data_IF_858638488797
#
_entry.id   IF_858638488797
#
_cell.length_a   1.000
_cell.length_b   1.000
_cell.length_c   1.000
_cell.angle_alpha   90.00
_cell.angle_beta   90.00
_cell.angle_gamma   90.00
#
_symmetry.space_group_name_H-M   'P 1'
#
loop_
_entity.id
_entity.type
_entity.pdbx_description
1 polymer ?
#
# COMPACT_ATOMS: atom_id res chain seq x y z
N UNK A 1 -19.10 -37.25 68.64
CA UNK A 1 -17.54 -36.98 67.49
C UNK A 1 -18.34 -36.57 66.43
N UNK A 2 -19.50 -36.97 66.13
CA UNK A 2 -19.81 -36.65 64.38
C UNK A 2 -19.85 -35.58 64.53
N UNK A 3 -20.07 -34.35 65.14
CA UNK A 3 -20.27 -33.18 64.55
C UNK A 3 -18.75 -32.44 64.97
N UNK A 4 -18.26 -32.79 64.79
CA UNK A 4 -16.73 -32.31 64.48
C UNK A 4 -15.88 -32.94 63.78
N UNK A 5 -16.64 -33.73 63.02
CA UNK A 5 -15.81 -34.37 61.94
C UNK A 5 -16.94 -33.82 60.37
N UNK A 6 -17.97 -33.17 60.87
CA UNK A 6 -18.75 -32.56 59.75
C UNK A 6 -18.30 -31.08 59.83
N UNK A 7 -17.73 -30.81 60.54
CA UNK A 7 -17.04 -29.37 60.89
C UNK A 7 -15.61 -29.14 60.24
N UNK A 8 -15.35 -30.51 59.85
CA UNK A 8 -13.74 -30.46 59.66
C UNK A 8 -13.97 -30.56 57.94
N UNK A 9 -14.92 -31.46 57.60
CA UNK A 9 -15.09 -31.56 56.42
C UNK A 9 -15.93 -30.50 55.32
N UNK A 10 -16.39 -30.12 56.24
CA UNK A 10 -17.03 -28.19 55.40
C UNK A 10 -15.91 -27.44 55.25
N UNK A 11 -14.87 -27.44 56.79
CA UNK A 11 -13.68 -26.54 56.01
C UNK A 11 -12.83 -27.48 55.38
N UNK A 12 -12.76 -28.12 54.51
CA UNK A 12 -11.69 -28.94 54.07
C UNK A 12 -12.21 -28.48 52.36
N UNK A 13 -13.73 -28.22 52.24
CA UNK A 13 -14.49 -28.52 51.04
C UNK A 13 -14.51 -26.82 51.01
N UNK A 14 -14.23 -25.99 52.00
CA UNK A 14 -14.04 -24.60 51.46
C UNK A 14 -12.56 -23.88 51.19
N UNK A 15 -11.75 -24.66 52.07
CA UNK A 15 -9.98 -24.28 51.46
C UNK A 15 -10.17 -25.18 49.85
N UNK A 16 -10.94 -25.73 49.35
CA UNK A 16 -10.28 -26.47 47.80
C UNK A 16 -11.34 -25.48 46.52
N UNK A 17 -12.35 -24.70 47.50
CA UNK A 17 -12.62 -23.49 46.55
C UNK A 17 -11.35 -22.36 46.84
N UNK A 18 -10.96 -22.22 47.17
CA UNK A 18 -9.82 -21.17 47.31
C UNK A 18 -8.23 -20.92 46.91
N UNK A 19 -8.07 -21.61 45.51
CA UNK A 19 -7.34 -21.99 44.65
C UNK A 19 -6.89 -20.43 44.16
N UNK A 20 -6.40 -19.33 43.96
CA UNK A 20 -6.04 -18.38 43.56
C UNK A 20 -5.75 -19.11 42.01
N UNK A 21 -6.86 -18.76 41.49
CA UNK A 21 -6.54 -18.89 40.06
C UNK A 21 -5.32 -18.23 39.64
N UNK A 22 -3.93 -18.57 39.36
CA UNK A 22 -2.71 -18.58 39.25
C UNK A 22 -3.68 -17.28 37.75
N UNK A 23 -3.82 -16.11 37.62
CA UNK A 23 -3.50 -15.34 36.33
C UNK A 23 -2.53 -15.79 35.62
N UNK A 24 -2.27 -16.38 34.58
CA UNK A 24 -1.45 -17.01 33.76
C UNK A 24 -0.58 -15.12 33.43
N UNK A 25 0.46 -15.07 33.60
CA UNK A 25 1.21 -13.83 33.40
C UNK A 25 0.89 -13.46 32.07
N UNK A 26 0.24 -12.03 31.75
CA UNK A 26 -0.43 -11.60 30.27
C UNK A 26 0.89 -11.90 29.33
N UNK A 27 0.73 -12.15 27.84
CA UNK A 27 1.77 -12.63 26.90
C UNK A 27 1.82 -11.09 26.46
N UNK A 28 3.20 -10.78 26.72
CA UNK A 28 3.58 -9.55 25.91
C UNK A 28 3.84 -9.81 24.40
N UNK A 29 3.47 -8.95 23.75
CA UNK A 29 3.07 -8.53 22.16
C UNK A 29 3.90 -7.62 21.62
N UNK A 30 4.97 -7.41 21.23
CA UNK A 30 5.72 -6.22 20.35
C UNK A 30 5.13 -6.23 18.54
N UNK A 31 4.52 -5.30 18.56
CA UNK A 31 4.26 -4.89 17.49
C UNK A 31 4.49 -3.66 16.40
N UNK A 32 5.67 -3.75 15.88
CA UNK A 32 6.07 -2.61 14.95
C UNK A 32 5.30 -2.22 13.94
N UNK A 33 5.74 -0.71 13.84
CA UNK A 33 4.19 0.46 13.18
C UNK A 33 5.26 1.21 12.87
N UNK A 34 4.79 1.87 11.78
CA UNK A 34 5.15 3.22 11.87
C UNK A 34 4.12 4.37 11.59
N UNK A 35 2.98 4.24 12.49
CA UNK A 35 2.29 4.96 12.61
C UNK A 35 2.38 5.37 14.32
N UNK A 36 2.05 6.54 14.30
CA UNK A 36 2.27 7.87 15.93
C UNK A 36 1.03 7.49 15.64
N UNK A 37 -0.06 7.70 15.21
CA UNK A 37 -1.45 8.35 14.99
C UNK A 37 -2.59 7.83 16.51
N UNK A 38 -2.55 8.26 17.65
CA UNK A 38 -3.16 7.95 18.58
C UNK A 38 -4.61 6.87 18.26
N UNK A 39 -5.44 7.48 17.73
CA UNK A 39 -6.79 7.26 17.24
C UNK A 39 -6.24 5.58 16.33
N UNK A 40 -5.74 5.86 15.57
CA UNK A 40 -5.22 4.59 15.01
C UNK A 40 -4.41 3.35 16.05
N UNK A 41 -3.56 3.90 16.69
CA UNK A 41 -3.20 2.83 17.95
C UNK A 41 -4.14 2.36 18.77
N UNK A 42 -5.27 3.42 18.85
CA UNK A 42 -6.33 2.81 19.60
C UNK A 42 -7.03 1.75 19.02
N UNK A 43 -7.34 1.86 17.99
CA UNK A 43 -7.90 1.05 17.55
C UNK A 43 -7.17 -0.21 17.17
N UNK A 44 -5.91 -0.44 16.83
CA UNK A 44 -5.44 -1.56 16.69
C UNK A 44 -5.53 -2.48 18.01
N UNK A 45 -5.27 -1.78 18.72
CA UNK A 45 -5.14 -2.13 20.75
C UNK A 45 -6.11 -2.71 20.88
N UNK A 46 -7.84 -2.13 20.26
CA UNK A 46 -8.81 -2.69 20.70
C UNK A 46 -8.63 -3.85 20.19
N UNK A 47 -8.53 -4.20 18.75
CA UNK A 47 -8.24 -5.53 17.92
C UNK A 47 -7.61 -6.82 18.75
N UNK A 48 -6.41 -6.32 19.24
CA UNK A 48 -5.18 -6.91 20.60
C UNK A 48 -6.34 -7.38 21.62
N UNK A 49 -7.27 -6.59 22.41
CA UNK A 49 -7.96 -6.88 23.56
C UNK A 49 -9.39 -8.16 22.90
N UNK A 50 -9.70 -7.75 21.50
CA UNK A 50 -10.81 -8.38 21.54
C UNK A 50 -10.46 -10.10 21.07
N UNK A 51 -9.33 -10.33 20.33
CA UNK A 51 -8.78 -11.21 19.70
C UNK A 51 -7.84 -12.28 21.65
N UNK A 52 -7.30 -11.44 22.30
CA UNK A 52 -7.24 -12.10 23.80
C UNK A 52 -8.48 -12.43 24.45
N UNK A 53 -9.47 -11.42 24.11
CA UNK A 53 -10.43 -12.18 25.01
C UNK A 53 -11.19 -13.20 24.20
N UNK A 54 -11.17 -13.06 22.74
CA UNK A 54 -11.88 -14.51 22.49
C UNK A 54 -11.02 -15.65 22.63
N UNK A 55 -9.97 -15.83 22.41
CA UNK A 55 -8.93 -16.68 22.91
C UNK A 55 -8.71 -17.27 24.56
N UNK A 56 -9.44 -16.60 25.36
CA UNK A 56 -9.11 -16.31 26.73
C UNK A 56 -7.68 -16.13 27.40
N UNK A 57 -7.12 -15.36 27.10
CA UNK A 57 -5.64 -15.38 27.29
C UNK A 57 -5.12 -13.61 27.53
N UNK A 58 -4.30 -13.48 28.44
CA UNK A 58 -4.31 -11.90 28.63
C UNK A 58 -3.16 -11.54 27.79
N UNK A 59 -2.90 -10.30 26.82
CA UNK A 59 -2.13 -9.98 25.97
C UNK A 59 -2.15 -8.72 26.59
N UNK A 60 -0.59 -8.02 26.63
CA UNK A 60 0.05 -7.09 26.95
C UNK A 60 0.86 -6.20 25.50
N UNK A 61 -0.27 -5.41 24.72
CA UNK A 61 0.97 -4.95 23.41
C UNK A 61 1.54 -4.50 23.76
N UNK A 62 3.01 -4.02 23.17
CA UNK A 62 3.81 -2.92 22.82
C UNK A 62 3.71 -2.36 21.38
N UNK A 63 3.53 -1.13 20.91
CA UNK A 63 3.40 -0.84 19.66
C UNK A 63 4.64 0.30 19.38
N UNK A 64 5.30 -0.86 18.33
CA UNK A 64 7.28 -0.09 18.62
C UNK A 64 6.98 0.92 16.94
N UNK A 65 7.00 2.17 17.61
CA UNK A 65 7.00 3.59 16.45
C UNK A 65 8.25 3.42 15.73
N UNK A 66 8.41 3.01 14.67
CA UNK A 66 9.81 3.39 13.84
C UNK A 66 9.29 4.13 12.82
N UNK A 67 9.94 4.81 12.73
CA UNK A 67 10.02 6.34 11.16
C UNK A 67 9.85 5.76 10.29
N UNK A 68 8.52 6.32 9.18
CA UNK A 68 8.19 6.15 8.06
C UNK A 68 9.32 6.44 6.58
N UNK A 69 9.80 7.40 7.33
CA UNK A 69 11.39 7.49 5.88
C UNK A 69 12.06 6.62 6.23
N UNK A 70 12.63 5.81 7.55
CA UNK A 70 13.40 5.08 7.71
C UNK A 70 13.04 3.72 8.14
N UNK A 71 11.82 3.76 7.61
CA UNK A 71 10.93 2.28 8.28
C UNK A 71 11.81 1.18 8.28
N UNK A 72 11.96 0.65 7.03
CA UNK A 72 12.80 -0.38 6.44
C UNK A 72 13.95 -1.06 7.10
N UNK A 73 15.03 0.28 7.20
CA UNK A 73 16.11 -0.01 7.89
C UNK A 73 16.52 -0.52 9.42
N UNK A 74 15.19 0.96 10.44
CA UNK A 74 14.75 0.19 11.93
C UNK A 74 14.32 -1.25 11.90
N UNK A 75 13.20 -1.50 11.19
CA UNK A 75 12.51 -3.02 11.37
C UNK A 75 13.50 -3.88 11.26
N UNK A 76 14.66 -3.45 10.00
CA UNK A 76 15.94 -4.71 9.66
C UNK A 76 16.37 -5.15 11.18
N UNK A 77 16.84 -3.90 11.34
CA UNK A 77 17.16 -3.38 12.86
C UNK A 77 16.69 -4.48 14.35
N UNK A 78 15.52 -3.61 14.19
CA UNK A 78 14.49 -4.76 15.34
C UNK A 78 14.66 -5.96 15.20
N UNK A 79 14.15 -6.55 14.25
CA UNK A 79 14.27 -7.84 13.89
C UNK A 79 15.02 -8.93 14.45
N UNK A 80 16.32 -7.91 13.96
CA UNK A 80 17.99 -8.57 14.34
C UNK A 80 18.32 -8.47 16.22
N UNK A 81 17.74 -7.72 16.42
CA UNK A 81 17.85 -7.37 17.98
C UNK A 81 17.71 -8.21 19.07
N UNK A 82 18.11 -8.26 20.33
CA UNK A 82 17.96 -9.27 21.57
C UNK A 82 16.04 -9.25 22.13
N UNK A 83 15.65 -7.96 21.43
CA UNK A 83 14.29 -7.68 21.73
C UNK A 83 13.37 -7.20 20.62
N UNK A 84 13.17 -8.82 19.67
CA UNK A 84 12.52 -8.13 18.55
C UNK A 84 11.07 -8.21 18.73
N UNK A 85 10.25 -7.25 17.38
CA UNK A 85 9.10 -7.22 16.94
C UNK A 85 8.79 -8.73 17.32
N UNK A 86 7.12 -9.33 17.72
CA UNK A 86 6.61 -10.38 17.64
C UNK A 86 5.57 -10.19 15.91
N UNK A 87 5.30 -9.50 15.78
CA UNK A 87 4.28 -9.03 14.83
C UNK A 87 4.86 -7.62 13.91
N UNK A 88 5.08 -7.67 12.71
CA UNK A 88 5.27 -6.00 12.02
C UNK A 88 4.20 -5.63 10.62
N UNK A 89 4.49 -4.41 10.88
CA UNK A 89 3.91 -3.68 8.91
C UNK A 89 5.62 -3.87 8.42
N UNK A 90 5.36 -4.40 7.10
CA UNK A 90 6.15 -4.85 6.63
C UNK A 90 5.96 -3.71 5.00
N UNK A 91 6.52 -3.90 3.97
CA UNK A 91 6.34 -2.39 3.02
C UNK A 91 6.72 -3.58 1.96
N UNK A 92 6.15 -3.09 0.81
CA UNK A 92 6.28 -4.26 -0.99
C UNK A 92 6.95 -4.30 -0.81
N UNK A 93 8.21 -3.53 -1.08
CA UNK A 93 9.33 -3.41 -1.17
C UNK A 93 10.46 -4.55 -0.77
N UNK A 94 10.37 -4.35 0.68
CA UNK A 94 10.55 -5.25 1.54
C UNK A 94 10.47 -6.79 1.73
N UNK A 95 9.64 -7.58 1.31
CA UNK A 95 8.79 -8.42 1.87
C UNK A 95 9.32 -9.81 0.85
N UNK A 96 9.88 -9.61 -0.26
CA UNK A 96 11.06 -10.59 -1.29
C UNK A 96 11.93 -10.73 -0.30
N UNK A 97 12.90 -9.69 0.12
CA UNK A 97 13.91 -9.47 1.13
C UNK A 97 13.87 -10.38 2.25
N UNK A 98 13.08 -10.40 3.09
CA UNK A 98 12.65 -10.78 4.16
C UNK A 98 11.99 -12.03 4.33
N UNK A 99 11.09 -12.75 3.22
CA UNK A 99 10.64 -13.90 3.07
C UNK A 99 11.93 -14.65 2.68
N UNK A 100 13.24 -14.08 2.22
CA UNK A 100 13.77 -15.01 1.68
C UNK A 100 15.31 -15.35 2.82
N UNK A 101 15.41 -14.05 3.57
CA UNK A 101 16.23 -14.07 4.39
C UNK A 101 15.62 -15.49 5.95
N UNK A 102 13.88 -15.61 5.74
CA UNK A 102 13.09 -16.59 6.66
C UNK A 102 12.91 -15.75 8.20
N UNK A 103 12.64 -14.47 7.80
CA UNK A 103 12.27 -13.54 9.18
C UNK A 103 10.81 -13.74 8.74
N UNK A 104 9.81 -13.53 8.15
CA UNK A 104 8.21 -14.12 8.37
C UNK A 104 8.05 -15.52 8.56
N UNK A 105 6.98 -15.61 9.43
CA UNK A 105 6.00 -16.81 9.30
C UNK A 105 5.59 -16.94 8.90
N UNK A 106 4.68 -18.14 8.73
CA UNK A 106 3.83 -18.57 7.40
C UNK A 106 2.67 -18.46 8.06
N UNK A 107 1.92 -17.71 7.37
CA UNK A 107 0.52 -17.51 7.66
C UNK A 107 -0.99 -18.25 7.82
N UNK A 108 -0.71 -19.34 6.61
CA UNK A 108 -1.71 -20.64 6.12
C UNK A 108 -2.67 -21.02 6.99
N UNK A 109 -2.01 -21.82 8.25
CA UNK A 109 -2.74 -22.48 9.23
C UNK A 109 -3.63 -21.53 9.99
N UNK A 110 -3.44 -20.16 10.42
CA UNK A 110 -3.29 -18.70 10.96
C UNK A 110 -4.77 -18.25 10.30
N UNK A 111 -4.96 -18.34 8.97
CA UNK A 111 -5.54 -17.79 8.09
C UNK A 111 -6.89 -18.61 7.72
N UNK A 112 -6.87 -19.87 7.86
CA UNK A 112 -7.94 -20.91 7.67
C UNK A 112 -9.15 -19.98 8.60
N UNK A 113 -8.81 -19.61 10.10
CA UNK A 113 -10.35 -19.05 10.66
C UNK A 113 -11.26 -18.03 10.33
N UNK A 114 -10.47 -17.39 9.17
CA UNK A 114 -10.67 -16.16 8.57
C UNK A 114 -10.95 -15.94 6.96
N UNK A 115 -11.52 -16.84 6.93
CA UNK A 115 -11.85 -17.10 4.99
C UNK A 115 -10.60 -16.77 3.87
N UNK A 116 -9.83 -17.22 3.70
CA UNK A 116 -8.86 -17.12 3.13
C UNK A 116 -9.26 -16.76 1.85
N UNK A 117 -10.19 -17.37 0.98
CA UNK A 117 -10.41 -16.83 -0.27
C UNK A 117 -11.02 -15.87 -0.55
N UNK A 118 -11.43 -15.04 0.65
CA UNK A 118 -12.27 -13.81 0.40
C UNK A 118 -10.94 -12.89 0.12
N UNK A 119 -10.12 -13.15 0.49
CA UNK A 119 -8.39 -12.68 -0.10
C UNK A 119 -8.80 -12.47 -1.74
N UNK A 120 -8.11 -11.09 -2.90
CA UNK A 120 -7.68 -10.65 -3.96
C UNK A 120 -6.37 -11.16 -3.84
N UNK A 121 -6.84 -12.20 -5.09
CA UNK A 121 -5.07 -13.09 -5.61
C UNK A 121 -3.99 -12.04 -6.22
N UNK A 122 -4.55 -11.01 -7.04
CA UNK A 122 -3.85 -9.98 -7.56
C UNK A 122 -3.29 -8.93 -6.08
N UNK A 123 -3.47 -8.76 -5.56
CA UNK A 123 -3.38 -7.99 -4.04
C UNK A 123 -2.20 -8.86 -3.06
N UNK A 124 -2.41 -10.38 -3.20
CA UNK A 124 -1.76 -11.20 -2.53
C UNK A 124 -1.14 -11.78 -2.84
N UNK A 125 -0.48 -11.59 -4.12
CA UNK A 125 0.46 -12.03 -5.11
C UNK A 125 1.82 -12.03 -4.67
N UNK A 126 2.40 -10.71 -4.21
CA UNK A 126 3.56 -10.42 -3.48
C UNK A 126 3.88 -10.91 -2.20
N UNK A 127 2.71 -11.41 -1.45
CA UNK A 127 3.06 -11.58 0.10
C UNK A 127 2.81 -13.20 0.33
N UNK A 128 3.09 -13.68 -1.00
CA UNK A 128 2.85 -15.35 -1.67
C UNK A 128 4.79 -15.58 -1.81
N UNK A 129 5.08 -16.87 -1.19
CA UNK A 129 6.04 -17.61 -2.11
C UNK A 129 5.34 -18.86 -2.16
N UNK A 130 5.08 -19.41 -3.31
CA UNK A 130 4.48 -20.20 -4.31
C UNK A 130 2.53 -20.21 -3.54
N UNK A 131 2.16 -21.50 -2.64
CA UNK A 131 1.17 -21.87 -1.85
C UNK A 131 1.71 -21.15 -0.63
N UNK A 132 2.79 -21.09 -0.38
CA UNK A 132 3.20 -20.18 1.47
C UNK A 132 2.93 -18.64 1.58
N UNK A 133 1.96 -18.10 2.41
CA UNK A 133 1.45 -16.89 2.69
C UNK A 133 2.29 -16.71 3.51
N UNK A 134 3.27 -15.59 4.01
CA UNK A 134 4.28 -14.70 4.07
C UNK A 134 3.50 -13.60 5.15
N UNK A 135 2.87 -12.83 4.79
CA UNK A 135 2.02 -11.84 5.19
C UNK A 135 0.46 -11.42 4.70
N UNK A 136 -0.31 -10.78 5.28
CA UNK A 136 -1.31 -10.50 4.85
C UNK A 136 -1.46 -8.73 4.51
N UNK A 137 -2.17 -8.56 3.49
CA UNK A 137 -2.24 -6.49 3.13
C UNK A 137 -3.27 -6.13 4.17
N UNK A 138 -3.11 -5.25 4.86
CA UNK A 138 -3.83 -4.45 5.15
C UNK A 138 -4.36 -3.31 4.73
N UNK A 139 -3.81 -2.47 4.06
CA UNK A 139 -3.35 -1.03 3.25
C UNK A 139 -3.12 -1.69 1.99
N UNK A 140 -4.61 -1.53 0.48
CA UNK A 140 -3.94 -1.92 -0.86
C UNK A 140 -4.80 -0.42 -1.38
N UNK A 141 -3.88 0.65 -1.14
CA UNK A 141 -4.39 1.83 -1.97
C UNK A 141 -4.16 1.44 -3.25
N UNK A 142 -5.34 2.00 -4.69
CA UNK A 142 -5.02 2.63 -5.75
C UNK A 142 -4.82 3.34 -6.17
N UNK A 143 -3.58 3.71 -7.12
CA UNK A 143 -3.73 5.45 -7.22
C UNK A 143 -4.68 5.56 -8.20
N UNK A 144 -4.83 6.56 -8.10
CA UNK A 144 -6.55 7.21 -8.93
C UNK A 144 -5.77 8.66 -9.18
N UNK A 145 -6.49 8.96 -10.53
CA UNK A 145 -6.29 10.69 -10.88
C UNK A 145 -7.20 11.29 -10.01
N UNK A 146 -6.68 12.47 -9.35
CA UNK A 146 -6.90 13.53 -8.62
C UNK A 146 -6.72 14.92 -9.38
N UNK A 147 -8.17 15.69 -9.67
CA UNK A 147 -7.86 16.50 -10.48
C UNK A 147 -8.58 17.82 -10.30
N UNK A 148 -8.20 19.07 -11.06
CA UNK A 148 -8.75 20.37 -10.23
C UNK A 148 -9.97 20.40 -11.69
N UNK A 149 -11.27 20.70 -11.04
CA UNK A 149 -12.24 20.78 -12.49
C UNK A 149 -12.20 21.88 -12.70
N UNK A 150 -12.20 23.25 -12.18
CA UNK A 150 -12.08 24.21 -12.74
C UNK A 150 -11.25 24.54 -13.84
N UNK A 151 -9.78 24.14 -13.43
CA UNK A 151 -8.43 24.36 -14.75
C UNK A 151 -9.74 22.79 -15.85
N UNK A 152 -10.01 21.97 -15.97
CA UNK A 152 -10.52 21.35 -17.44
C UNK A 152 -11.61 22.05 -18.11
N UNK A 153 -12.76 23.06 -17.04
CA UNK A 153 -13.90 23.35 -17.69
C UNK A 153 -13.07 24.96 -17.99
N UNK A 154 -11.97 25.76 -17.25
CA UNK A 154 -11.04 27.06 -17.65
C UNK A 154 -10.61 26.93 -19.59
N UNK A 155 -9.88 25.04 -19.43
CA UNK A 155 -9.36 24.86 -20.75
C UNK A 155 -10.41 24.44 -21.78
N UNK A 156 -11.88 24.39 -21.47
CA UNK A 156 -12.61 23.96 -22.44
C UNK A 156 -12.89 22.64 -22.82
N UNK A 157 -12.03 21.69 -21.67
CA UNK A 157 -12.33 20.17 -21.80
C UNK A 157 -13.84 20.03 -20.97
N UNK A 158 -13.68 18.52 -21.21
CA UNK A 158 -14.69 17.74 -20.61
C UNK A 158 -14.28 17.43 -19.26
N UNK A 159 -15.18 17.03 -17.90
CA UNK A 159 -14.92 16.69 -17.10
C UNK A 159 -13.75 14.92 -17.47
N UNK A 160 -13.07 14.59 -16.50
CA UNK A 160 -12.35 12.97 -16.93
C UNK A 160 -13.44 11.64 -16.64
N UNK A 161 -14.28 11.94 -15.63
CA UNK A 161 -15.28 11.24 -15.76
C UNK A 161 -16.52 10.92 -17.04
N UNK A 162 -16.52 11.83 -17.68
CA UNK A 162 -17.14 12.32 -19.30
C UNK A 162 -16.34 11.26 -20.41
N UNK A 163 -14.94 11.11 -20.13
CA UNK A 163 -14.30 10.68 -21.05
C UNK A 163 -14.21 9.15 -20.49
N UNK A 164 -14.42 8.71 -19.44
CA UNK A 164 -13.98 7.72 -19.14
C UNK A 164 -15.76 6.78 -19.22
N UNK A 165 -16.63 7.42 -18.94
CA UNK A 165 -18.32 7.20 -19.38
C UNK A 165 -18.30 6.68 -21.17
N UNK A 166 -17.62 7.77 -21.60
CA UNK A 166 -17.77 7.73 -23.05
C UNK A 166 -16.47 6.30 -23.83
N UNK A 167 -15.72 5.78 -22.91
CA UNK A 167 -14.55 4.93 -23.08
C UNK A 167 -13.85 5.88 -24.08
N UNK A 168 -13.10 6.83 -24.03
CA UNK A 168 -12.08 7.49 -24.33
C UNK A 168 -10.73 7.92 -23.82
N UNK A 169 -11.31 7.77 -22.18
CA UNK A 169 -9.87 8.34 -21.59
C UNK A 169 -8.90 7.26 -21.76
N UNK A 170 -7.90 7.52 -22.79
CA UNK A 170 -6.36 6.19 -22.89
C UNK A 170 -5.27 7.69 -22.57
N UNK A 171 -4.10 7.29 -23.06
CA UNK A 171 -3.03 7.99 -22.58
C UNK A 171 -3.30 9.52 -23.80
N UNK A 172 -3.21 9.30 -24.86
CA UNK A 172 -3.52 10.35 -25.81
C UNK A 172 -4.22 11.28 -25.43
N UNK A 173 -5.78 10.72 -25.04
CA UNK A 173 -6.57 11.90 -24.68
C UNK A 173 -5.98 12.02 -23.13
N UNK A 174 -5.50 11.70 -22.12
CA UNK A 174 -4.68 12.04 -21.19
C UNK A 174 -3.49 13.59 -21.74
N UNK A 175 -2.66 12.92 -22.28
CA UNK A 175 -1.66 13.75 -22.92
C UNK A 175 -2.08 15.08 -23.35
N UNK A 176 -2.93 15.17 -24.40
CA UNK A 176 -3.93 16.11 -25.06
C UNK A 176 -3.99 17.48 -24.15
N UNK A 177 -5.23 16.79 -23.11
CA UNK A 177 -5.79 17.13 -22.18
C UNK A 177 -4.74 17.97 -21.34
N UNK A 178 -3.60 17.72 -20.59
CA UNK A 178 -2.62 18.16 -20.12
C UNK A 178 -2.30 19.46 -21.31
N UNK A 179 -1.85 18.94 -22.25
CA UNK A 179 -1.25 19.95 -23.45
C UNK A 179 -2.25 21.14 -23.39
N UNK A 180 -3.30 20.98 -23.28
CA UNK A 180 -4.50 21.76 -24.09
C UNK A 180 -4.42 22.56 -22.43
N UNK A 181 -4.40 22.37 -21.60
CA UNK A 181 -4.29 22.46 -20.53
C UNK A 181 -3.56 23.86 -20.01
N UNK A 182 -1.76 23.24 -20.06
CA UNK A 182 -0.88 24.10 -20.19
C UNK A 182 -0.65 25.25 -21.20
N UNK A 183 -1.45 25.01 -22.48
CA UNK A 183 -1.24 25.82 -23.55
C UNK A 183 -2.68 27.02 -23.24
N UNK A 184 -3.57 26.74 -22.50
CA UNK A 184 -4.78 27.61 -22.09
C UNK A 184 -4.70 28.42 -21.04
N UNK A 185 -4.08 27.96 -19.77
CA UNK A 185 -4.34 28.34 -18.73
C UNK A 185 -2.53 28.67 -18.33
N UNK A 186 -1.76 28.19 -18.72
CA UNK A 186 -0.38 28.55 -17.99
C UNK A 186 -0.29 27.64 -16.95
N UNK A 187 -1.10 26.76 -16.40
CA UNK A 187 -0.59 25.99 -15.53
C UNK A 187 -0.36 24.62 -16.03
N UNK A 188 0.95 23.88 -15.43
CA UNK A 188 1.38 22.45 -15.67
C UNK A 188 -0.17 21.82 -15.42
N UNK A 189 -0.07 20.84 -16.75
CA UNK A 189 -1.43 19.59 -16.84
C UNK A 189 -1.53 18.70 -15.44
N UNK A 190 0.24 18.07 -15.59
CA UNK A 190 0.04 17.04 -14.38
C UNK A 190 1.63 17.17 -13.20
N UNK A 191 1.01 16.77 -12.24
CA UNK A 191 2.19 16.64 -11.72
C UNK A 191 2.46 15.10 -11.03
N UNK A 192 3.56 14.55 -11.10
CA UNK A 192 4.12 13.13 -10.35
C UNK A 192 3.48 13.05 -9.13
N UNK A 193 3.73 11.79 -8.52
CA UNK A 193 3.36 11.79 -6.99
C UNK A 193 3.78 12.44 -6.09
N UNK A 194 5.11 12.41 -6.50
CA UNK A 194 6.18 13.04 -5.96
C UNK A 194 7.00 13.65 -6.41
N UNK A 195 6.72 15.56 -6.76
CA UNK A 195 7.55 16.44 -7.28
C UNK A 195 8.96 16.37 -7.12
N UNK A 196 9.20 16.23 -6.15
CA UNK A 196 10.71 15.98 -5.36
C UNK A 196 11.26 15.09 -5.93
N UNK A 197 10.65 13.89 -5.99
CA UNK A 197 11.21 13.01 -6.24
C UNK A 197 11.38 11.93 -7.55
N UNK A 198 11.32 13.39 -8.88
CA UNK A 198 11.95 12.11 -9.75
C UNK A 198 13.04 11.53 -9.77
N UNK A 199 13.81 11.44 -9.00
CA UNK A 199 15.24 10.55 -8.60
C UNK A 199 14.65 9.36 -7.48
N UNK A 200 13.67 9.92 -6.51
CA UNK A 200 13.35 8.47 -5.93
C UNK A 200 12.45 7.73 -5.94
N UNK A 201 12.01 8.13 -6.96
CA UNK A 201 10.50 7.55 -6.93
C UNK A 201 10.32 6.98 -8.80
N UNK A 202 11.18 7.31 -9.48
CA UNK A 202 11.24 7.66 -10.68
C UNK A 202 9.96 6.26 -11.39
N UNK A 203 10.50 4.44 -10.38
CA UNK A 203 9.90 3.51 -10.82
C UNK A 203 8.22 3.92 -11.20
N UNK A 204 7.97 4.51 -9.83
CA UNK A 204 6.86 4.50 -9.17
C UNK A 204 5.84 5.10 -9.84
N UNK A 205 6.47 6.73 -10.48
CA UNK A 205 5.95 7.82 -11.78
C UNK A 205 6.11 6.98 -13.03
N UNK A 206 6.42 6.13 -13.55
CA UNK A 206 6.60 5.80 -14.62
C UNK A 206 5.57 4.07 -14.52
N UNK A 207 5.46 3.51 -13.63
CA UNK A 207 4.30 2.36 -13.99
C UNK A 207 3.34 2.75 -14.53
N UNK A 208 1.96 3.49 -14.11
CA UNK A 208 0.95 3.74 -14.65
C UNK A 208 1.35 3.51 -16.14
N UNK A 209 1.69 5.04 -16.58
CA UNK A 209 2.39 4.93 -18.02
C UNK A 209 2.86 3.68 -18.84
N UNK A 210 3.73 2.92 -18.45
CA UNK A 210 4.38 1.65 -18.14
C UNK A 210 3.65 0.86 -18.75
N UNK A 211 2.37 0.34 -18.08
CA UNK A 211 1.51 -0.59 -17.97
C UNK A 211 0.51 -0.20 -18.93
N UNK A 212 0.08 1.08 -18.72
CA UNK A 212 -0.78 1.48 -19.66
C UNK A 212 -0.59 1.38 -20.95
N UNK A 213 0.53 1.07 -21.85
CA UNK A 213 0.95 1.22 -22.76
C UNK A 213 1.16 -0.66 -23.17
N UNK A 214 1.10 -1.43 -21.94
CA UNK A 214 1.06 -2.94 -22.40
C UNK A 214 2.19 -3.31 -21.53
N UNK A 215 3.57 -2.50 -21.80
CA UNK A 215 4.95 -3.02 -20.86
C UNK A 215 4.70 -3.39 -19.34
N UNK A 216 5.80 -3.20 -18.88
CA UNK A 216 6.10 -3.51 -17.57
C UNK A 216 7.51 -3.44 -16.99
N UNK A 217 8.07 -3.26 -15.81
CA UNK A 217 9.86 -3.33 -15.29
C UNK A 217 9.81 -4.81 -15.38
N UNK A 218 9.40 -5.46 -15.31
CA UNK A 218 9.49 -7.38 -15.35
C UNK A 218 8.18 -7.40 -14.14
N UNK A 219 7.80 -9.35 -15.32
CA UNK A 219 6.78 -10.24 -15.06
C UNK A 219 7.27 -10.86 -13.62
N UNK A 220 6.36 -11.39 -13.17
CA UNK A 220 6.40 -12.82 -11.95
C UNK A 220 7.48 -13.56 -12.03
N UNK A 221 7.48 -13.94 -13.53
CA UNK A 221 8.78 -14.94 -14.17
C UNK A 221 10.13 -14.75 -14.49
N UNK A 222 9.82 -13.20 -13.75
CA UNK A 222 11.29 -12.29 -13.88
C UNK A 222 11.77 -11.81 -15.65
N UNK A 223 11.34 -11.87 -16.50
CA UNK A 223 11.25 -11.51 -17.47
C UNK A 223 11.48 -9.99 -17.33
N UNK A 224 12.27 -9.78 -18.13
CA UNK A 224 12.59 -7.61 -18.38
C UNK A 224 11.68 -7.32 -19.02
N UNK A 225 10.76 -6.33 -19.30
CA UNK A 225 10.25 -5.49 -19.99
C UNK A 225 10.52 -4.12 -20.28
N UNK A 226 11.22 -3.41 -19.44
CA UNK A 226 11.24 -1.78 -19.10
C UNK A 226 12.14 -1.70 -20.63
N UNK A 227 12.26 -2.39 -21.60
CA UNK A 227 13.34 -2.13 -22.59
C UNK A 227 12.27 -2.38 -23.87
N UNK A 228 11.15 -3.08 -23.58
CA UNK A 228 10.09 -3.39 -24.82
C UNK A 228 9.91 -2.06 -25.46
N UNK A 229 8.93 -2.16 -26.45
CA UNK A 229 8.72 -1.40 -27.76
C UNK A 229 7.64 -0.21 -26.88
N UNK A 230 6.91 -1.34 -25.87
CA UNK A 230 5.81 -0.47 -25.25
C UNK A 230 6.26 0.29 -24.33
N UNK A 231 7.05 -0.54 -23.68
CA UNK A 231 7.88 0.70 -21.73
C UNK A 231 8.74 1.85 -22.53
N UNK A 232 9.07 1.64 -23.82
CA UNK A 232 9.87 2.83 -24.25
C UNK A 232 9.11 3.77 -25.24
N UNK A 233 7.83 3.66 -25.54
CA UNK A 233 6.95 4.08 -25.95
C UNK A 233 6.20 5.12 -24.69
N UNK A 234 5.85 4.46 -23.74
CA UNK A 234 5.28 4.97 -22.55
C UNK A 234 6.03 5.89 -22.27
N UNK A 235 7.63 5.13 -21.94
CA UNK A 235 8.15 6.74 -21.02
C UNK A 235 9.13 7.72 -21.95
N UNK A 236 8.79 7.68 -23.59
CA UNK A 236 8.90 8.70 -24.07
C UNK A 236 7.92 9.74 -24.34
N UNK A 237 7.02 9.28 -24.35
CA UNK A 237 5.64 9.85 -23.99
C UNK A 237 5.49 10.46 -22.92
N UNK A 238 6.01 9.86 -21.73
CA UNK A 238 5.94 11.06 -20.94
C UNK A 238 7.29 12.38 -20.81
N UNK A 239 8.52 11.34 -21.17
CA UNK A 239 9.58 12.56 -21.20
C UNK A 239 9.20 13.67 -22.31
N UNK A 240 8.32 13.44 -23.12
CA UNK A 240 7.75 14.46 -24.18
C UNK A 240 6.70 15.24 -23.71
N UNK A 241 6.25 15.14 -22.84
CA UNK A 241 4.93 15.54 -22.04
C UNK A 241 5.90 16.53 -20.99
N UNK A 242 7.20 16.52 -20.77
CA UNK A 242 7.73 17.09 -19.50
C UNK A 242 8.71 17.93 -20.41
N UNK A 243 9.46 17.81 -21.59
CA UNK A 243 9.92 18.73 -22.59
C UNK A 243 9.88 18.83 -23.59
N UNK A 244 8.99 18.69 -24.50
CA UNK A 244 8.46 19.42 -25.88
C UNK A 244 7.03 19.75 -25.34
N UNK A 245 5.84 19.14 -24.75
CA UNK A 245 4.59 19.45 -24.47
C UNK A 245 4.91 20.89 -23.57
N UNK A 246 5.58 20.64 -22.47
CA UNK A 246 5.89 21.25 -21.34
C UNK A 246 4.74 21.26 -20.12
N UNK A 247 4.03 20.32 -20.47
CA UNK A 247 3.10 20.18 -19.44
C UNK A 247 2.66 19.38 -18.48
N UNK A 248 4.02 18.58 -17.96
CA UNK A 248 4.62 17.70 -16.64
C UNK A 248 4.99 19.03 -16.11
N UNK A 249 5.07 19.09 -14.69
CA UNK A 249 5.94 19.66 -13.79
C UNK A 249 7.50 18.90 -13.60
N UNK A 250 8.29 19.63 -14.27
CA UNK A 250 9.38 19.29 -14.29
C UNK A 250 10.05 18.89 -13.30
N UNK A 251 11.34 18.31 -13.45
CA UNK A 251 12.64 18.28 -12.23
C UNK A 251 12.55 19.51 -11.62
N UNK A 252 12.81 19.98 -10.32
CA UNK A 252 13.04 21.13 -9.84
C UNK A 252 12.24 22.19 -9.74
N UNK A 253 11.00 22.00 -10.57
CA UNK A 253 10.43 23.36 -10.55
C UNK A 253 9.44 22.72 -9.00
N UNK A 254 9.03 23.74 -8.35
CA UNK A 254 7.86 23.27 -6.84
C UNK A 254 6.60 23.96 -7.35
N UNK A 255 5.93 24.10 -8.03
CA UNK A 255 4.69 23.55 -8.38
C UNK A 255 4.19 22.66 -8.18
N UNK A 256 2.90 22.81 -7.24
CA UNK A 256 2.41 21.73 -6.55
C UNK A 256 1.00 21.67 -7.02
N UNK A 257 0.23 20.75 -6.84
CA UNK A 257 -1.22 20.44 -7.06
C UNK A 257 -1.89 20.29 -6.30
N UNK A 258 -2.02 20.34 -4.75
CA UNK A 258 -2.59 20.91 -3.55
C UNK A 258 -2.37 22.14 -3.57
N UNK A 259 -1.39 23.20 -3.88
CA UNK A 259 -1.46 24.37 -4.02
C UNK A 259 -2.05 25.23 -5.32
N UNK A 260 -2.10 24.47 -6.40
CA UNK A 260 -3.47 24.80 -7.80
C UNK A 260 -2.03 24.95 -9.15
N UNK A 261 -0.64 24.22 -8.49
CA UNK A 261 0.49 24.77 -9.56
C UNK A 261 0.49 23.70 -10.62
N UNK A 262 -0.72 22.73 -10.70
CA UNK A 262 -0.97 21.49 -11.94
C UNK A 262 -2.36 21.14 -11.69
N UNK A 263 -2.34 21.14 -12.72
CA UNK A 263 -4.12 20.20 -12.86
C UNK A 263 -4.93 18.40 -12.46
N UNK A 264 -3.77 17.91 -12.56
CA UNK A 264 -3.70 16.91 -11.51
C UNK A 264 -2.66 15.94 -11.35
N UNK A 265 -2.85 15.29 -10.66
CA UNK A 265 -1.90 14.02 -10.07
C UNK A 265 -2.56 12.78 -9.55
N UNK A 266 -1.85 11.51 -9.81
CA UNK A 266 -1.85 10.37 -9.92
C UNK A 266 -1.19 10.14 -8.43
N UNK A 267 -2.56 9.79 -7.35
CA UNK A 267 -1.98 9.76 -6.00
C UNK A 267 -3.22 8.67 -5.29
N UNK A 268 -2.63 8.67 -4.01
CA UNK A 268 -3.77 7.49 -3.02
C UNK A 268 -5.05 8.25 -2.62
N UNK A 269 -6.15 7.60 -2.32
CA UNK A 269 -7.13 8.48 -1.61
C UNK A 269 -6.89 9.13 0.00
N UNK A 270 -5.56 8.70 0.56
CA UNK A 270 -5.23 8.75 2.08
C UNK A 270 -4.80 10.56 1.71
N UNK A 271 -4.56 11.45 0.46
CA UNK A 271 -4.10 12.53 0.19
C UNK A 271 -5.06 13.68 -0.02
N UNK A 272 -6.31 12.94 -0.39
CA UNK A 272 -7.49 13.61 0.05
C UNK A 272 -7.74 14.97 0.77
N UNK A 273 -6.93 14.67 2.14
CA UNK A 273 -7.54 15.30 2.92
C UNK A 273 -6.38 16.66 2.71
N UNK A 274 -5.48 16.94 1.68
CA UNK A 274 -4.84 17.74 1.58
C UNK A 274 -5.40 18.56 0.97
N UNK A 275 -6.83 18.87 0.73
CA UNK A 275 -8.04 19.43 -0.54
C UNK A 275 -8.93 20.28 0.40
N UNK A 276 -8.31 19.86 1.67
CA UNK A 276 -9.75 20.24 2.47
C UNK A 276 -9.95 21.91 2.36
N UNK A 277 -8.79 22.32 2.26
CA UNK A 277 -8.99 23.95 2.65
C UNK A 277 -8.54 24.41 0.93
N UNK A 278 -8.95 24.05 0.05
CA UNK A 278 -9.00 24.14 -1.39
C UNK A 278 -9.82 25.02 -1.47
N UNK A 279 -9.73 26.03 -2.73
CA UNK A 279 -11.03 26.80 -3.17
C UNK A 279 -11.54 26.83 -4.25
N UNK A 280 -10.99 25.85 -5.15
CA UNK A 280 -11.28 25.44 -6.37
C UNK A 280 -11.82 24.31 -6.22
N UNK A 281 -12.46 23.91 -7.18
CA UNK A 281 -13.57 22.55 -7.63
C UNK A 281 -12.49 21.44 -8.24
N UNK A 282 -12.78 20.16 -7.39
CA UNK A 282 -11.86 19.01 -7.27
C UNK A 282 -12.47 17.88 -7.78
N UNK A 283 -12.28 17.02 -7.99
CA UNK A 283 -12.60 15.53 -8.98
C UNK A 283 -11.58 14.29 -8.29
N UNK A 284 -12.47 13.03 -8.39
CA UNK A 284 -11.56 12.14 -8.79
C UNK A 284 -12.11 11.45 -9.96
N UNK A 285 -11.13 10.54 -10.44
CA UNK A 285 -11.32 9.68 -11.58
C UNK A 285 -10.38 8.41 -11.94
N UNK A 286 -10.67 7.24 -12.33
CA UNK A 286 -9.75 6.35 -13.26
C UNK A 286 -8.33 7.25 -13.74
N UNK A 287 -7.48 6.44 -13.45
CA UNK A 287 -6.22 6.93 -14.58
C UNK A 287 -6.66 5.98 -15.97
N UNK A 288 -5.75 7.13 -16.83
CA UNK A 288 -6.07 6.65 -18.35
C UNK A 288 -5.98 5.41 -18.34
N UNK A 289 -6.55 4.50 -19.52
CA UNK A 289 -6.88 3.15 -19.90
C UNK A 289 -7.52 2.18 -18.92
N UNK A 290 -7.89 2.36 -17.73
CA UNK A 290 -8.60 1.79 -16.42
C UNK A 290 -6.94 0.67 -16.19
N UNK A 291 -5.72 1.57 -15.80
CA UNK A 291 -4.85 0.63 -15.56
C UNK A 291 -4.16 1.48 -14.27
N UNK A 292 -4.17 0.57 -13.35
CA UNK A 292 -3.89 1.40 -12.09
C UNK A 292 -2.53 0.71 -11.44
N UNK A 293 -2.15 1.17 -10.38
CA UNK A 293 -1.21 0.08 -9.46
C UNK A 293 -1.21 0.37 -7.74
N UNK A 294 -0.95 -0.71 -7.21
CA UNK A 294 -1.74 -0.49 -5.63
C UNK A 294 -0.13 -0.22 -4.83
N UNK A 295 -0.27 0.56 -3.86
CA UNK A 295 0.53 1.03 -3.17
C UNK A 295 0.30 -0.06 -1.62
N UNK A 296 1.02 -0.94 -1.43
CA UNK A 296 0.61 -2.27 -0.31
C UNK A 296 1.35 -1.78 0.61
N UNK A 297 1.07 -1.82 1.92
CA UNK A 297 1.44 -2.13 3.18
C UNK A 297 0.81 -3.64 3.59
N UNK A 298 1.55 -4.79 4.20
CA UNK A 298 1.52 -5.68 4.90
C UNK A 298 1.17 -6.12 6.47
N UNK A 299 1.18 -6.91 7.10
CA UNK A 299 1.22 -7.59 8.51
C UNK A 299 2.13 -8.51 8.22
N UNK A 300 2.89 -9.04 8.87
CA UNK A 300 4.11 -10.36 8.93
C UNK A 300 3.76 -10.46 10.46
N UNK A 301 4.13 -11.90 11.17
CA UNK A 301 4.65 -12.48 12.10
C UNK A 301 6.11 -12.51 12.00
N UNK A 302 7.03 -12.56 12.98
CA UNK A 302 8.39 -12.37 13.13
C UNK A 302 8.79 -14.61 13.29
N UNK A 303 9.21 -14.93 12.56
CA UNK A 303 9.63 -16.44 12.50
C UNK A 303 10.47 -16.75 13.75
N UNK A 304 10.82 -15.55 14.62
CA UNK A 304 12.20 -15.88 14.85
C UNK A 304 11.56 -15.62 16.42
N UNK A 305 10.47 -15.37 16.49
CA UNK A 305 9.75 -14.93 17.83
C UNK A 305 9.67 -15.68 18.89
N UNK A 306 9.55 -16.12 20.01
CA UNK A 306 9.25 -16.87 21.13
C UNK A 306 7.54 -17.06 20.91
N UNK A 307 6.50 -16.10 20.51
CA UNK A 307 5.63 -16.14 20.38
C UNK A 307 4.89 -16.10 18.51
N UNK A 308 5.60 -16.96 18.08
CA UNK A 308 4.95 -16.72 16.30
C UNK A 308 4.59 -17.47 16.12
N UNK A 309 3.77 -18.48 16.70
CA UNK A 309 2.63 -18.54 16.40
C UNK A 309 1.29 -18.05 16.80
N UNK A 310 1.35 -17.18 17.65
CA UNK A 310 0.48 -16.26 18.35
C UNK A 310 0.39 -15.43 17.48
N UNK A 311 1.19 -14.52 17.55
CA UNK A 311 1.69 -13.35 16.74
C UNK A 311 1.19 -14.24 15.05
N UNK A 312 1.50 -14.89 14.58
CA UNK A 312 0.51 -15.18 13.12
C UNK A 312 -1.18 -14.77 13.70
N UNK A 313 -1.27 -15.63 14.15
CA UNK A 313 -2.96 -16.08 14.35
C UNK A 313 -3.30 -14.00 14.55
N UNK A 314 -2.56 -13.35 15.53
CA UNK A 314 -3.19 -11.79 15.47
C UNK A 314 -2.93 -11.74 14.24
N UNK A 315 -2.24 -11.63 13.76
CA UNK A 315 -1.71 -11.37 12.21
C UNK A 315 -3.00 -11.24 11.44
N UNK A 316 -3.79 -12.70 11.68
CA UNK A 316 -4.75 -13.17 10.35
C UNK A 316 -5.87 -12.74 10.80
N UNK A 317 -5.72 -12.37 12.25
CA UNK A 317 -7.36 -11.94 13.15
C UNK A 317 -7.60 -10.28 12.73
N UNK A 318 -6.60 -9.54 12.94
CA UNK A 318 -5.85 -8.58 12.60
C UNK A 318 -6.75 -7.76 10.94
N UNK A 319 -6.46 -8.59 9.91
CA UNK A 319 -6.31 -8.42 8.75
C UNK A 319 -7.80 -9.04 7.99
N UNK A 320 -8.91 -9.75 9.23
CA UNK A 320 -9.86 -10.31 8.71
C UNK A 320 -10.63 -9.37 8.83
N UNK A 321 -11.56 -9.41 7.84
CA UNK A 321 -13.02 -9.05 7.21
C UNK A 321 -13.80 -8.06 8.47
N UNK A 322 -13.88 -8.10 9.43
CA UNK A 322 -14.65 -7.77 10.65
C UNK A 322 -13.00 -6.16 11.14
N UNK A 323 -12.06 -6.73 11.37
CA UNK A 323 -10.82 -5.88 11.41
C UNK A 323 -10.63 -5.35 10.46
N UNK A 324 -10.70 -5.24 9.14
CA UNK A 324 -10.54 -4.69 7.78
C UNK A 324 -12.26 -3.55 7.60
N UNK A 325 -12.94 -3.80 7.61
CA UNK A 325 -14.09 -2.76 7.77
C UNK A 325 -13.55 -1.78 8.87
N UNK A 326 -12.95 -1.97 9.84
CA UNK A 326 -13.02 -0.61 10.60
C UNK A 326 -11.50 0.06 10.01
N UNK A 327 -10.68 -1.22 9.96
CA UNK A 327 -9.31 0.27 9.52
C UNK A 327 -9.77 0.71 8.09
N UNK A 328 -10.87 0.33 7.56
CA UNK A 328 -11.30 0.72 5.85
C UNK A 328 -11.54 2.16 5.36
N UNK A 329 -11.64 2.92 6.64
CA UNK A 329 -11.63 4.79 6.72
C UNK A 329 -10.37 5.14 6.30
N UNK A 330 -9.18 4.68 6.85
CA UNK A 330 -7.49 4.71 6.81
C UNK A 330 -6.66 4.39 5.61
N UNK A 331 -7.35 2.49 5.58
CA UNK A 331 -6.39 1.93 4.15
C UNK A 331 -7.71 1.12 3.47
N UNK A 332 -7.66 1.01 2.16
CA UNK A 332 -8.41 -0.05 1.58
C UNK A 332 -8.03 -1.08 1.84
N UNK A 333 -9.00 -2.27 1.89
CA UNK A 333 -8.28 -3.27 2.43
C UNK A 333 -8.52 -4.49 1.22
N UNK A 334 -7.64 -5.37 1.18
CA UNK A 334 -7.58 -6.76 0.37
C UNK A 334 -8.78 -7.58 0.26
N UNK A 335 -9.61 -7.53 1.05
CA UNK A 335 -10.65 -8.70 1.01
C UNK A 335 -12.11 -7.90 0.77
N UNK A 336 -12.24 -8.73 -0.64
CA UNK A 336 -13.80 -8.80 -1.80
C UNK A 336 -14.67 -8.27 -0.86
N UNK A 337 -15.20 -8.81 0.20
CA UNK A 337 -16.18 -8.82 0.77
C UNK A 337 -16.43 -7.41 1.49
N UNK A 338 -15.25 -6.89 1.99
CA UNK A 338 -15.16 -5.69 2.82
C UNK A 338 -15.01 -4.58 1.36
N UNK A 339 -14.26 -4.73 0.47
CA UNK A 339 -14.67 -4.00 -0.78
C UNK A 339 -15.89 -3.51 -1.39
N UNK A 340 -17.29 -4.42 -1.22
CA UNK A 340 -18.47 -4.50 -1.59
C UNK A 340 -19.24 -3.78 0.29
N UNK A 341 -18.48 -3.67 1.33
CA UNK A 341 -19.54 -3.48 1.95
C UNK A 341 -19.96 -1.95 2.40
N UNK A 342 -21.31 -1.83 2.62
CA UNK A 342 -21.38 -0.44 3.18
C UNK A 342 -20.53 0.21 4.30
N UNK A 343 -19.99 0.01 5.03
CA UNK A 343 -18.78 0.25 5.69
C UNK A 343 -17.79 1.04 4.99
N UNK A 344 -17.44 -0.05 3.73
CA UNK A 344 -16.36 0.22 3.16
C UNK A 344 -16.58 1.92 2.07
N UNK A 345 -17.56 1.15 1.68
CA UNK A 345 -18.22 2.45 0.67
C UNK A 345 -18.99 3.94 1.08
N UNK A 346 -18.88 3.70 2.58
CA UNK A 346 -19.56 5.14 3.41
C UNK A 346 -18.10 5.75 3.79
N UNK A 347 -16.70 5.32 4.07
CA UNK A 347 -15.66 5.22 5.14
C UNK A 347 -14.96 6.03 4.79
N UNK A 348 -14.74 6.93 3.40
CA UNK A 348 -14.10 8.14 3.52
C UNK A 348 -15.08 8.98 3.33
N UNK A 349 -14.24 10.68 3.92
CA UNK A 349 -15.16 11.50 4.08
C UNK A 349 -15.18 12.30 3.03
N UNK A 350 -14.30 12.17 1.99
CA UNK A 350 -14.19 12.77 0.67
C UNK A 350 -14.71 12.82 -0.74
N UNK A 351 -15.33 11.33 -0.46
CA UNK A 351 -15.48 10.57 -1.75
C UNK A 351 -17.17 10.16 -1.66
N UNK A 352 -17.79 10.07 -2.67
CA UNK A 352 -19.19 9.68 -2.68
C UNK A 352 -19.44 8.10 -2.55
N UNK A 353 -20.51 7.19 -1.92
CA UNK A 353 -20.21 5.70 -1.80
C UNK A 353 -20.04 5.03 -3.42
N UNK A 354 -20.60 5.63 -4.79
CA UNK A 354 -20.63 5.68 -5.80
C UNK A 354 -18.64 5.43 -6.28
N UNK A 355 -18.08 6.81 -6.42
CA UNK A 355 -16.84 7.22 -6.16
C UNK A 355 -16.46 6.21 -5.11
N UNK A 356 -16.00 5.99 -4.35
CA UNK A 356 -15.44 4.54 -3.66
C UNK A 356 -15.68 3.42 -4.25
N UNK A 357 -17.19 2.79 -4.71
CA UNK A 357 -17.23 1.92 -5.56
C UNK A 357 -16.56 1.66 -6.98
N UNK A 358 -16.68 2.73 -8.03
CA UNK A 358 -16.51 2.47 -9.19
C UNK A 358 -15.42 2.93 -9.73
N UNK A 359 -14.09 4.25 -8.71
CA UNK A 359 -12.96 3.94 -9.01
C UNK A 359 -12.23 3.07 -7.83
N UNK A 360 -12.32 3.69 -6.29
CA UNK A 360 -11.52 3.10 -5.70
C UNK A 360 -11.55 1.67 -5.66
N UNK A 361 -13.01 0.92 -5.34
CA UNK A 361 -12.94 -0.72 -5.22
C UNK A 361 -12.55 -1.47 -6.69
N UNK A 362 -13.15 -0.74 -7.75
CA UNK A 362 -12.94 -1.47 -9.02
C UNK A 362 -11.25 -1.42 -9.03
N UNK A 363 -10.54 0.13 -8.92
CA UNK A 363 -9.43 -0.28 -9.37
C UNK A 363 -8.41 -1.26 -8.11
N UNK A 364 -8.77 -1.61 -6.59
CA UNK A 364 -7.85 -2.48 -5.95
C UNK A 364 -7.86 -3.82 -7.22
N UNK A 365 -9.58 -4.37 -7.22
CA UNK A 365 -9.61 -5.62 -8.14
C UNK A 365 -9.00 -5.46 -9.51
N UNK A 366 -8.59 -4.73 -10.31
CA UNK A 366 -8.09 -4.33 -11.47
C UNK A 366 -6.62 -4.28 -11.72
N UNK A 367 -5.97 -3.86 -10.11
CA UNK A 367 -4.72 -3.39 -10.54
C UNK A 367 -3.83 -4.48 -9.76
N UNK A 368 -2.44 -4.76 -9.60
CA UNK A 368 -1.38 -5.13 -9.01
C UNK A 368 -0.42 -4.39 -8.50
N UNK A 369 0.84 -4.63 -7.47
CA UNK A 369 1.21 -3.89 -6.83
C UNK A 369 2.46 -4.06 -7.99
N UNK A 370 3.25 -3.27 -7.50
CA UNK A 370 4.79 -2.71 -8.08
C UNK A 370 5.53 -4.46 -7.51
N UNK A 371 6.05 -4.68 -9.00
CA UNK A 371 7.27 -5.98 -8.52
C UNK A 371 8.11 -5.33 -7.52
N UNK A 372 8.56 -6.81 -7.30
CA UNK A 372 9.69 -6.79 -5.96
C UNK A 372 10.33 -8.18 -5.94
N UNK A 373 11.68 -8.09 -5.42
CA UNK A 373 12.64 -8.93 -5.43
C UNK A 373 13.60 -8.77 -4.22
N UNK A 374 14.34 -10.02 -4.11
CA UNK A 374 15.02 -9.92 -3.13
C UNK A 374 16.02 -9.03 -3.12
N UNK A 375 16.41 -8.69 -4.08
CA UNK A 375 17.81 -7.56 -4.75
C UNK A 375 17.02 -6.58 -4.70
N UNK A 376 16.00 -6.05 -4.55
CA UNK A 376 15.37 -5.00 -4.68
C UNK A 376 15.50 -3.18 -4.09
N UNK A 377 16.77 -3.51 -2.88
CA UNK A 377 17.51 -2.20 -2.25
C UNK A 377 18.83 -2.01 -2.93
N UNK A 378 19.45 -3.66 -4.15
CA UNK A 378 20.37 -3.21 -4.67
C UNK A 378 20.22 -2.55 -6.22
N UNK A 379 19.07 -3.01 -6.37
CA UNK A 379 18.21 -2.49 -7.84
C UNK A 379 18.04 -1.00 -7.73
N UNK A 380 17.00 -0.82 -7.04
CA UNK A 380 16.80 0.52 -7.00
C UNK A 380 18.01 1.71 -6.74
N UNK A 381 19.15 1.07 -6.06
CA UNK A 381 20.34 2.26 -5.77
C UNK A 381 20.75 2.22 -7.20
N UNK A 382 20.95 1.24 -8.46
CA UNK A 382 21.83 0.98 -9.77
C UNK A 382 20.68 1.90 -10.38
N UNK A 383 19.68 1.15 -10.38
CA UNK A 383 18.73 2.01 -11.41
C UNK A 383 18.35 3.42 -11.25
N UNK A 384 18.43 3.76 -10.01
CA UNK A 384 17.95 5.68 -9.38
C UNK A 384 18.80 6.21 -10.58
N UNK A 385 20.32 5.84 -10.61
CA UNK A 385 21.45 6.66 -10.92
C UNK A 385 21.28 6.70 -12.79
N UNK A 386 20.71 5.81 -13.35
CA UNK A 386 20.15 5.45 -14.47
C UNK A 386 18.93 6.11 -15.01
N UNK A 387 18.30 6.20 -14.38
CA UNK A 387 16.74 6.73 -14.47
C UNK A 387 17.03 8.48 -14.35
N UNK A 388 17.87 9.08 -13.73
CA UNK A 388 18.49 10.35 -13.54
C UNK A 388 18.88 11.16 -14.52
N UNK A 389 19.45 10.20 -15.36
CA UNK A 389 19.57 10.34 -17.36
C UNK A 389 18.64 10.54 -18.10
N UNK A 390 17.37 10.24 -17.64
CA UNK A 390 15.53 10.87 -18.49
C UNK A 390 15.40 12.24 -18.18
N UNK A 391 15.75 12.48 -17.08
CA UNK A 391 15.53 14.46 -16.93
C UNK A 391 16.68 14.88 -17.31
N UNK A 392 16.48 15.02 -18.57
CA UNK A 392 17.31 15.91 -19.70
C UNK A 392 16.47 15.99 -21.09
N UNK A 393 16.46 17.08 -21.54
CA UNK A 393 15.70 17.25 -22.74
C UNK A 393 16.55 16.42 -24.29
N UNK A 394 17.75 15.98 -23.86
CA UNK A 394 18.23 15.05 -25.05
C UNK A 394 18.41 14.11 -24.73
N UNK A 395 17.69 13.22 -23.74
CA UNK A 395 17.71 11.97 -23.15
C UNK A 395 17.56 10.94 -24.53
N UNK A 396 18.05 10.20 -24.69
CA UNK A 396 17.67 8.93 -26.00
C UNK A 396 17.08 8.00 -24.41
N UNK A 397 15.62 8.03 -24.57
CA UNK A 397 15.21 7.08 -23.79
C UNK A 397 15.44 5.41 -23.63
N UNK A 398 15.53 5.17 -25.10
CA UNK A 398 15.66 3.82 -25.70
C UNK A 398 17.20 3.19 -24.54
N UNK A 399 17.83 4.29 -25.17
CA UNK A 399 19.26 4.01 -24.59
C UNK A 399 19.41 3.54 -23.46
N UNK A 400 18.99 4.61 -22.49
CA UNK A 400 18.61 4.59 -20.85
C UNK A 400 17.85 3.09 -20.51
N UNK A 401 16.84 2.91 -20.93
CA UNK A 401 15.94 2.34 -20.74
C UNK A 401 16.56 0.49 -20.48
N UNK A 402 17.48 0.47 -22.32
CA UNK A 402 18.41 -0.85 -22.25
C UNK A 402 19.24 -0.53 -21.21
N UNK A 403 19.99 0.08 -20.82
CA UNK A 403 20.95 0.40 -19.27
C UNK A 403 20.20 -0.34 -18.23
N UNK A 404 18.69 0.43 -18.01
CA UNK A 404 18.26 -0.05 -16.80
C UNK A 404 17.91 -1.94 -16.82
N UNK A 405 17.43 -1.70 -18.17
CA UNK A 405 16.99 -3.35 -18.40
C UNK A 405 18.18 -4.93 -18.44
N UNK A 406 19.60 -4.19 -18.42
CA UNK A 406 20.95 -4.43 -18.18
C UNK A 406 20.78 -5.11 -16.35
N UNK A 407 20.62 -3.52 -15.92
CA UNK A 407 20.89 -3.51 -14.14
C UNK A 407 19.79 -4.57 -13.89
N UNK A 408 18.21 -5.20 -14.00
CA UNK A 408 17.67 -5.80 -14.14
C UNK A 408 17.68 -7.07 -14.27
N UNK A 409 18.09 -7.41 -15.56
CA UNK A 409 18.71 -9.06 -16.13
C UNK A 409 20.08 -9.80 -15.20
N UNK A 410 20.94 -8.31 -14.38
CA UNK A 410 21.74 -9.06 -14.06
C UNK A 410 21.51 -9.24 -12.73
N UNK A 411 20.67 -8.70 -11.54
CA UNK A 411 19.71 -8.36 -10.44
C UNK A 411 18.92 -9.24 -10.25
N UNK A 412 18.42 -9.92 -10.90
CA UNK A 412 16.67 -10.53 -10.67
C UNK A 412 17.10 -12.06 -10.50
N UNK A 413 16.72 -12.33 -9.15
CA UNK A 413 16.67 -13.97 -9.02
C UNK A 413 15.48 -14.28 -8.35
#
# INVERSE_FOLDING_TARGET
>A
MMKKLTSLLLAILLLAVALPSLAEEPVHLRIATWTSNEDQLKLLGSFVDEFAQAKGIAIEPEFIFLSGTEYSSLLLMNLQSNEPADAFWVMEADIKAYISAGLCAKLNDAMVAYDPDDLDDGAMSLWCDGEDVYAIPFSTSPFIMIYNADLFAEAGLKDPNEYVAEGTWSWETFRDCMKTIKDKTGVYGYMTVNNAGYADRTEMNLTPFVRGFGGDFWTDDLEVLIDSPESIAAVQMFHDMVYVDGSVVPPGDESNFFTGGAACTFNQISQLGNLAEVTWKWGVSKLPGDVSFLGQAAMAANAASANADLAAELVAYMTSASCAARVAQYWPPCRKSVLESEEFLNSNAYLTPEQMKDIVASSVLSSRAMSSNINSPTIDIETEIVFDKLWNPDADVAAILGEIATIYRNNLQ
#
